data_IF_730141745890
#
_entry.id   IF_730141745890
#
_cell.length_a   1.000
_cell.length_b   1.000
_cell.length_c   1.000
_cell.angle_alpha   90.00
_cell.angle_beta   90.00
_cell.angle_gamma   90.00
#
_symmetry.space_group_name_H-M   'P 1'
#
loop_
_entity.id
_entity.type
_entity.pdbx_description
1 polymer ?
#
# COMPACT_ATOMS: atom_id res chain seq x y z
N UNK A 1 -43.00 0.04 -5.62
CA UNK A 1 -42.70 -0.31 -4.78
C UNK A 1 -41.16 -0.85 -4.97
N UNK A 2 -40.19 -0.01 -3.64
CA UNK A 2 -38.68 -0.60 -4.38
C UNK A 2 -38.60 -2.14 -3.75
N UNK A 3 -37.00 -2.46 -4.54
CA UNK A 3 -36.89 -3.86 -4.14
C UNK A 3 -36.82 -4.06 -2.77
N UNK A 4 -37.39 -5.32 -2.02
CA UNK A 4 -37.25 -5.36 -0.56
C UNK A 4 -36.12 -5.87 -0.46
N UNK A 5 -35.19 -4.99 0.19
CA UNK A 5 -33.83 -5.07 0.98
C UNK A 5 -33.28 -6.69 1.70
N UNK A 6 -34.28 -7.20 2.39
CA UNK A 6 -34.63 -8.26 3.05
C UNK A 6 -34.51 -9.38 2.46
N UNK A 7 -34.98 -9.62 1.37
CA UNK A 7 -35.09 -10.90 0.52
C UNK A 7 -33.59 -11.26 -0.13
N UNK A 8 -32.84 -10.61 -0.06
CA UNK A 8 -31.63 -10.41 -0.87
C UNK A 8 -30.37 -10.57 -0.04
N UNK A 9 -29.88 -11.82 0.40
CA UNK A 9 -28.14 -11.48 0.65
C UNK A 9 -27.42 -11.25 -0.17
N UNK A 10 -28.30 -9.99 -1.15
CA UNK A 10 -27.16 -9.93 -2.39
C UNK A 10 -26.36 -8.74 -3.00
N UNK A 11 -25.61 -8.07 -1.29
CA UNK A 11 -25.02 -6.99 -1.02
C UNK A 11 -23.50 -7.23 -1.74
N UNK A 12 -23.99 -8.92 -1.32
CA UNK A 12 -21.66 -9.44 -2.04
C UNK A 12 -22.23 -10.02 -3.98
N UNK A 13 -23.44 -9.38 -4.39
CA UNK A 13 -23.85 -10.08 -5.59
C UNK A 13 -23.41 -9.16 -6.69
N UNK A 14 -21.90 -9.13 -6.90
CA UNK A 14 -21.45 -8.10 -8.19
C UNK A 14 -22.06 -7.82 -9.41
N UNK A 15 -22.61 -8.92 -10.43
CA UNK A 15 -23.42 -9.17 -11.24
C UNK A 15 -25.15 -8.36 -10.97
N UNK A 16 -25.38 -8.58 -9.74
CA UNK A 16 -26.77 -7.79 -9.34
C UNK A 16 -26.64 -6.33 -9.28
N UNK A 17 -25.86 -6.15 -8.93
CA UNK A 17 -25.23 -4.75 -8.43
C UNK A 17 -24.53 -3.97 -9.76
N UNK A 18 -24.32 -4.67 -10.93
CA UNK A 18 -23.61 -4.19 -12.10
C UNK A 18 -24.96 -4.05 -13.02
N UNK A 19 -26.26 -4.57 -12.64
CA UNK A 19 -27.59 -4.59 -13.47
C UNK A 19 -28.28 -3.40 -13.03
N UNK A 20 -28.20 -3.07 -11.63
CA UNK A 20 -28.57 -1.59 -11.00
C UNK A 20 -27.78 -0.63 -11.55
N UNK A 21 -26.98 -0.79 -11.57
CA UNK A 21 -25.50 0.40 -11.87
C UNK A 21 -26.17 0.99 -13.68
N UNK A 22 -26.42 -0.17 -14.08
CA UNK A 22 -26.36 -0.47 -15.72
C UNK A 22 -28.02 0.85 -15.88
N UNK A 23 -28.89 0.22 -14.92
CA UNK A 23 -30.75 1.04 -14.95
C UNK A 23 -30.26 2.27 -14.50
N UNK A 24 -29.57 2.96 -13.49
CA UNK A 24 -29.79 4.50 -13.48
C UNK A 24 -28.27 5.13 -14.53
N UNK A 25 -27.94 4.61 -15.20
CA UNK A 25 -27.17 5.05 -15.75
C UNK A 25 -25.68 5.58 -16.29
N UNK A 26 -25.30 4.64 -15.22
CA UNK A 26 -23.50 4.09 -15.36
C UNK A 26 -23.31 3.38 -16.79
N UNK A 27 -22.27 3.41 -17.13
CA UNK A 27 -21.83 2.97 -18.66
C UNK A 27 -20.14 2.31 -17.87
N UNK A 28 -19.71 1.25 -19.08
CA UNK A 28 -18.26 0.91 -18.72
C UNK A 28 -18.70 -0.53 -18.12
N UNK A 29 -19.59 -0.85 -17.52
CA UNK A 29 -19.90 -1.39 -16.24
C UNK A 29 -19.42 -2.94 -16.67
N UNK A 30 -18.56 -3.70 -15.50
CA UNK A 30 -17.83 -5.01 -15.25
C UNK A 30 -17.61 -5.18 -13.89
N UNK A 31 -18.43 -6.56 -13.86
CA UNK A 31 -18.29 -7.17 -12.37
C UNK A 31 -17.53 -8.13 -12.61
N UNK A 32 -16.86 -8.19 -11.37
CA UNK A 32 -15.56 -8.99 -11.30
C UNK A 32 -16.32 -10.04 -10.32
N UNK A 33 -16.63 -10.83 -9.68
CA UNK A 33 -17.16 -11.74 -8.69
C UNK A 33 -15.92 -12.63 -7.85
N UNK A 34 -15.04 -13.47 -9.12
CA UNK A 34 -14.26 -14.22 -8.28
C UNK A 34 -13.11 -13.68 -7.93
N UNK A 35 -13.11 -12.30 -7.84
CA UNK A 35 -11.78 -12.30 -6.95
C UNK A 35 -11.94 -11.93 -5.53
N UNK A 36 -10.73 -11.77 -5.16
CA UNK A 36 -10.34 -12.11 -3.51
C UNK A 36 -10.87 -11.02 -2.97
N UNK A 37 -11.52 -9.42 -3.52
CA UNK A 37 -12.17 -8.78 -3.18
C UNK A 37 -13.31 -8.46 -3.99
N UNK A 38 -14.47 -9.11 -4.37
CA UNK A 38 -15.83 -9.03 -5.62
C UNK A 38 -15.61 -7.38 -5.59
N UNK A 39 -15.47 -7.29 -6.91
CA UNK A 39 -15.77 -5.61 -7.65
C UNK A 39 -16.65 -5.65 -8.76
N UNK A 40 -17.29 -4.42 -8.74
CA UNK A 40 -17.94 -3.83 -10.19
C UNK A 40 -16.99 -2.32 -9.94
N UNK A 41 -16.77 -2.78 -11.63
CA UNK A 41 -16.00 -1.51 -12.04
C UNK A 41 -17.32 -0.67 -13.33
N UNK A 42 -17.31 0.54 -13.40
CA UNK A 42 -18.16 1.42 -13.50
C UNK A 42 -17.41 2.79 -14.25
N UNK A 43 -18.11 2.87 -15.18
CA UNK A 43 -17.75 4.60 -15.45
C UNK A 43 -19.05 5.75 -15.41
N UNK A 44 -18.97 6.92 -14.38
CA UNK A 44 -20.21 8.03 -13.87
C UNK A 44 -19.81 9.08 -15.25
N UNK A 45 -20.13 9.09 -16.36
CA UNK A 45 -20.96 10.26 -16.90
C UNK A 45 -21.15 11.43 -16.52
N UNK A 46 -21.72 11.67 -15.55
CA UNK A 46 -21.91 12.80 -14.72
C UNK A 46 -21.08 13.66 -14.23
N UNK A 47 -19.77 12.94 -13.48
CA UNK A 47 -18.85 13.08 -13.24
C UNK A 47 -17.54 13.06 -14.00
N UNK A 48 -17.73 12.08 -14.67
CA UNK A 48 -16.69 11.65 -15.30
C UNK A 48 -15.29 10.62 -14.91
N UNK A 49 -15.85 10.38 -13.87
CA UNK A 49 -14.94 9.22 -13.08
C UNK A 49 -15.35 7.56 -13.31
N UNK A 50 -13.90 7.37 -13.15
CA UNK A 50 -13.83 5.98 -13.11
C UNK A 50 -14.09 5.27 -11.83
N UNK A 51 -15.09 4.26 -11.61
CA UNK A 51 -15.63 3.82 -10.26
C UNK A 51 -14.84 2.44 -9.98
N UNK A 52 -14.78 2.24 -8.75
CA UNK A 52 -14.99 0.71 -8.29
C UNK A 52 -15.93 0.33 -6.99
N UNK A 53 -16.41 0.05 -6.80
CA UNK A 53 -17.58 -0.66 -6.17
C UNK A 53 -17.14 -1.99 -5.04
N UNK A 54 -17.14 -2.10 -3.95
CA UNK A 54 -17.18 -3.33 -3.28
C UNK A 54 -17.75 -3.24 -2.16
N UNK A 55 -18.45 -4.16 -1.49
CA UNK A 55 -19.50 -4.49 -0.64
C UNK A 55 -18.81 -5.17 0.51
N UNK A 56 -19.01 -4.87 2.07
CA UNK A 56 -18.45 -5.73 3.06
C UNK A 56 -17.07 -5.25 3.30
N UNK A 57 -16.44 -4.87 2.71
CA UNK A 57 -14.65 -4.46 2.44
C UNK A 57 -14.50 -3.85 3.94
N UNK A 58 -14.85 -3.94 5.49
CA UNK A 58 -14.51 -3.04 6.01
C UNK A 58 -13.41 -2.69 6.35
N UNK A 59 -12.55 -4.10 6.87
CA UNK A 59 -10.61 -3.70 6.78
C UNK A 59 -9.86 -2.71 5.80
N UNK A 60 -10.90 -2.43 4.07
CA UNK A 60 -9.86 -1.88 3.06
C UNK A 60 -10.69 -0.42 3.52
N UNK A 61 -11.75 0.20 4.73
CA UNK A 61 -11.87 1.10 5.01
C UNK A 61 -11.23 1.62 6.38
N UNK A 62 -10.60 0.63 6.89
CA UNK A 62 -9.97 0.97 8.20
C UNK A 62 -9.03 0.92 7.87
N UNK A 63 -8.46 0.43 7.05
CA UNK A 63 -6.79 0.68 6.45
C UNK A 63 -7.03 2.80 5.46
N UNK A 64 -7.89 2.69 5.10
CA UNK A 64 -8.06 4.07 4.55
C UNK A 64 -7.91 5.11 5.61
N UNK A 65 -8.80 5.12 7.11
CA UNK A 65 -8.71 5.55 7.82
C UNK A 65 -7.08 5.65 8.96
N UNK A 66 -6.66 4.65 8.93
CA UNK A 66 -5.55 4.79 9.18
C UNK A 66 -4.26 5.70 8.21
N UNK A 67 -4.49 5.59 7.24
CA UNK A 67 -3.98 6.31 6.61
C UNK A 67 -3.96 7.85 6.57
N UNK A 68 -5.59 8.07 6.46
CA UNK A 68 -6.16 9.75 7.09
C UNK A 68 -5.55 10.20 8.29
N UNK A 69 -5.17 8.89 9.55
CA UNK A 69 -4.87 9.68 10.64
C UNK A 69 -3.02 9.81 10.32
N UNK A 70 -2.58 9.00 9.71
CA UNK A 70 -1.00 9.25 9.20
C UNK A 70 -0.97 10.58 8.61
N UNK A 71 -2.00 10.93 7.49
CA UNK A 71 -1.59 12.20 6.47
C UNK A 71 -2.26 12.86 7.19
N UNK A 72 -2.89 13.20 8.51
CA UNK A 72 -3.00 14.35 9.02
C UNK A 72 -2.31 14.85 10.72
N UNK A 73 -0.83 14.23 10.44
CA UNK A 73 -0.04 14.49 11.75
C UNK A 73 0.75 15.26 11.22
N UNK A 74 1.74 15.62 9.82
CA UNK A 74 2.36 16.04 9.43
C UNK A 74 2.27 16.77 7.96
N UNK A 75 1.97 18.14 7.71
CA UNK A 75 1.67 18.44 6.51
C UNK A 75 2.53 18.11 5.30
N UNK A 76 3.92 17.43 5.53
CA UNK A 76 4.99 16.84 4.74
C UNK A 76 4.30 16.24 4.37
N UNK A 77 3.48 14.73 4.64
CA UNK A 77 2.87 13.16 4.54
C UNK A 77 2.04 13.46 3.82
N UNK A 78 1.11 14.18 3.35
CA UNK A 78 0.46 13.89 1.91
C UNK A 78 0.82 14.31 0.54
N UNK A 79 1.80 15.32 0.84
CA UNK A 79 2.81 15.57 -0.75
C UNK A 79 3.66 14.46 -1.03
N UNK A 80 4.39 13.88 0.19
CA UNK A 80 5.47 12.85 0.31
C UNK A 80 4.91 11.31 -0.39
N UNK A 81 3.48 11.17 0.23
CA UNK A 81 2.81 10.14 -0.33
C UNK A 81 2.49 10.07 -1.14
N UNK A 82 1.98 11.29 -2.14
CA UNK A 82 1.52 11.63 -3.63
C UNK A 82 2.43 11.17 -4.39
N UNK A 83 3.72 11.95 -3.86
CA UNK A 83 4.56 12.04 -4.81
C UNK A 83 5.04 10.77 -5.58
N UNK A 84 5.84 9.77 -4.10
CA UNK A 84 5.97 8.74 -4.21
C UNK A 84 5.32 7.64 -5.16
N UNK A 85 3.82 7.89 -4.98
CA UNK A 85 2.47 7.28 -5.76
C UNK A 85 2.79 7.65 -7.32
N UNK A 86 2.58 8.17 -7.47
CA UNK A 86 2.54 9.44 -8.74
C UNK A 86 3.69 8.69 -9.26
N UNK A 87 4.91 8.89 -9.24
CA UNK A 87 6.58 8.79 -10.00
C UNK A 87 6.17 6.79 -10.09
N UNK A 88 5.81 6.07 -8.54
CA UNK A 88 5.96 4.88 -9.05
C UNK A 88 5.00 4.10 -10.60
N UNK A 89 3.45 5.15 -9.98
CA UNK A 89 2.51 4.97 -11.93
C UNK A 89 3.39 5.36 -12.93
N UNK A 90 4.28 6.21 -13.35
CA UNK A 90 4.90 6.71 -14.24
C UNK A 90 5.85 5.90 -14.33
N UNK A 91 6.47 5.11 -13.74
CA UNK A 91 7.39 4.45 -13.97
C UNK A 91 7.02 3.05 -14.25
N UNK A 92 5.65 3.01 -13.89
CA UNK A 92 4.75 1.87 -14.32
C UNK A 92 5.11 0.43 -13.47
N UNK A 93 5.85 1.04 -12.34
CA UNK A 93 5.77 -0.26 -11.16
C UNK A 93 4.86 -0.33 -9.84
N UNK A 94 3.60 0.46 -10.15
CA UNK A 94 2.44 0.41 -9.44
C UNK A 94 1.54 0.17 -9.77
N UNK A 95 1.71 -1.43 -10.12
CA UNK A 95 0.64 -2.28 -11.13
C UNK A 95 0.51 -3.53 -10.73
N UNK A 96 -0.17 -3.98 -9.41
CA UNK A 96 -0.34 -5.11 -9.13
C UNK A 96 -0.98 -6.60 -9.76
N UNK A 97 -1.59 -5.62 -10.92
CA UNK A 97 -1.41 -6.85 -11.99
C UNK A 97 -0.54 -7.77 -13.23
N UNK A 98 0.47 -6.32 -12.86
CA UNK A 98 1.60 -6.92 -13.78
C UNK A 98 2.46 -7.64 -12.35
N UNK A 99 2.26 -7.88 -11.70
CA UNK A 99 3.42 -8.08 -9.99
C UNK A 99 4.13 -7.28 -10.01
N UNK A 100 3.84 -5.89 -9.85
CA UNK A 100 4.89 -4.89 -9.47
C UNK A 100 3.83 -4.57 -7.78
N UNK A 101 4.13 -3.27 -7.63
CA UNK A 101 3.45 -2.96 -5.98
C UNK A 101 2.41 -2.40 -6.62
N UNK A 102 1.42 -2.34 -5.56
CA UNK A 102 0.06 -1.52 -5.25
C UNK A 102 0.56 -0.33 -4.90
N UNK A 103 -0.76 0.45 -5.54
CA UNK A 103 -0.74 1.65 -4.49
C UNK A 103 -0.34 1.82 -3.28
N UNK A 104 -1.17 0.44 -2.70
CA UNK A 104 -1.71 0.55 -1.04
C UNK A 104 -0.23 0.26 -0.47
N UNK A 105 1.03 -0.44 -1.09
CA UNK A 105 1.68 -0.79 -0.99
C UNK A 105 2.82 -0.13 -0.97
N UNK A 106 3.03 0.80 -1.75
CA UNK A 106 4.04 2.06 -1.66
C UNK A 106 3.39 3.37 -0.61
N UNK A 107 2.18 3.29 -0.53
CA UNK A 107 1.95 4.26 0.89
C UNK A 107 2.53 3.45 1.92
N UNK A 108 2.63 2.27 1.95
CA UNK A 108 3.14 1.77 2.85
C UNK A 108 4.07 1.39 3.43
N UNK A 109 5.01 1.39 2.25
CA UNK A 109 6.42 1.74 2.71
C UNK A 109 7.08 3.09 2.33
N UNK A 110 6.02 3.87 2.31
CA UNK A 110 6.20 5.23 2.94
C UNK A 110 6.41 5.67 4.08
N UNK A 111 4.76 5.24 4.75
CA UNK A 111 4.85 5.31 5.80
C UNK A 111 6.04 5.19 6.86
N UNK A 112 6.15 3.65 6.31
CA UNK A 112 7.64 3.21 7.58
C UNK A 112 8.32 3.56 7.23
N UNK A 113 8.88 4.05 5.82
CA UNK A 113 9.86 4.92 5.70
C UNK A 113 9.89 5.85 6.76
N UNK A 114 9.02 7.20 6.85
CA UNK A 114 9.11 8.19 7.62
C UNK A 114 8.34 8.24 9.08
N UNK A 115 8.23 6.77 9.27
CA UNK A 115 8.79 6.20 11.06
C UNK A 115 9.86 5.60 11.55
N UNK A 116 10.74 5.53 10.67
CA UNK A 116 12.40 4.77 10.86
C UNK A 116 13.29 5.81 10.29
N UNK A 117 13.21 6.51 9.31
CA UNK A 117 14.16 7.34 8.38
C UNK A 117 15.59 7.16 8.80
N UNK A 118 15.79 6.09 8.28
CA UNK A 118 17.30 5.45 8.13
C UNK A 118 18.58 6.13 7.22
N UNK A 119 18.75 6.68 8.32
CA UNK A 119 19.88 8.32 8.12
C UNK A 119 21.31 7.70 7.03
N UNK A 120 21.63 8.38 6.31
CA UNK A 120 23.23 7.82 5.56
C UNK A 120 24.43 8.74 6.52
N UNK A 121 24.96 7.40 6.71
CA UNK A 121 26.29 7.84 7.20
C UNK A 121 26.35 8.46 9.23
N UNK A 122 25.94 8.03 9.89
CA UNK A 122 26.15 7.94 11.62
C UNK A 122 25.06 8.89 11.79
N UNK A 123 23.80 9.75 11.04
CA UNK A 123 22.60 10.64 11.63
C UNK A 123 21.94 10.03 11.78
N UNK A 124 21.18 9.41 12.67
CA UNK A 124 20.04 8.93 12.75
C UNK A 124 18.91 10.52 12.77
N UNK A 125 17.91 10.72 11.96
CA UNK A 125 16.83 11.57 11.82
C UNK A 125 16.05 11.06 12.93
N UNK A 126 15.47 12.33 13.59
CA UNK A 126 13.88 12.05 14.12
C UNK A 126 13.31 11.30 13.11
N UNK A 127 12.37 10.50 13.60
CA UNK A 127 10.80 9.80 12.51
C UNK A 127 10.29 11.30 12.31
N UNK A 128 9.58 10.91 11.57
CA UNK A 128 8.51 12.26 11.12
C UNK A 128 6.77 11.86 11.78
N UNK A 129 6.71 10.49 11.30
CA UNK A 129 5.70 9.99 11.55
C UNK A 129 5.44 8.90 12.86
N UNK A 130 4.53 8.79 14.03
CA UNK A 130 4.55 8.19 15.09
C UNK A 130 4.36 6.79 14.55
N UNK A 131 4.61 5.66 15.84
CA UNK A 131 3.89 4.00 15.54
C UNK A 131 2.67 4.00 16.28
N UNK A 132 1.57 4.38 15.46
CA UNK A 132 0.43 4.49 16.13
C UNK A 132 -0.42 3.10 16.68
N UNK A 133 0.11 1.95 16.05
CA UNK A 133 0.42 0.70 16.06
C UNK A 133 0.91 0.31 17.72
N UNK A 134 1.54 0.79 18.19
CA UNK A 134 2.34 0.58 19.22
C UNK A 134 2.27 1.56 19.97
N UNK A 135 1.72 1.89 20.70
CA UNK A 135 1.11 2.41 21.88
C UNK A 135 0.65 2.16 22.74
N UNK A 136 0.57 2.84 24.43
CA UNK A 136 0.30 2.18 25.39
C UNK A 136 -1.37 2.18 25.38
N UNK A 137 -1.79 1.00 26.11
CA UNK A 137 -2.77 0.24 25.69
C UNK A 137 -4.23 1.47 25.77
N UNK A 138 -3.94 2.19 27.14
CA UNK A 138 -5.09 3.12 27.20
C UNK A 138 -5.89 3.73 26.34
N UNK A 139 -4.63 4.33 25.41
CA UNK A 139 -4.97 5.10 23.99
C UNK A 139 -5.21 4.46 22.81
N UNK A 140 -5.33 3.24 22.67
CA UNK A 140 -5.52 2.50 21.35
C UNK A 140 -7.14 2.16 21.58
N UNK A 141 -7.74 2.79 20.26
CA UNK A 141 -9.00 2.59 19.59
C UNK A 141 -8.71 0.84 19.18
N UNK A 142 -9.59 -0.34 19.39
CA UNK A 142 -10.24 -1.28 18.71
C UNK A 142 -11.50 -1.64 18.34
N UNK A 143 -11.68 -2.27 17.66
CA UNK A 143 -12.98 -2.51 16.71
C UNK A 143 -12.42 -4.07 16.10
N UNK A 144 -13.16 -4.89 16.43
CA UNK A 144 -13.35 -6.33 15.50
C UNK A 144 -14.09 -6.16 14.52
N UNK A 145 -13.55 -6.59 13.66
CA UNK A 145 -14.05 -6.63 11.77
C UNK A 145 -14.11 -7.78 11.26
N UNK A 146 -15.50 -8.51 11.15
CA UNK A 146 -15.41 -9.45 10.31
C UNK A 146 -15.26 -10.00 9.04
N UNK A 147 -14.14 -10.25 8.58
CA UNK A 147 -13.82 -10.55 6.70
C UNK A 147 -14.87 -11.15 6.20
N UNK A 148 -15.66 -10.34 5.23
CA UNK A 148 -17.01 -11.15 4.47
C UNK A 148 -16.46 -12.23 2.96
N UNK A 149 -14.84 -11.43 2.81
CA UNK A 149 -14.20 -11.93 1.51
C UNK A 149 -12.74 -12.53 2.04
N UNK A 150 -13.12 -14.25 2.35
CA UNK A 150 -11.63 -14.89 2.32
C UNK A 150 -10.59 -14.54 1.26
N UNK A 151 -9.37 -14.06 2.08
CA UNK A 151 -8.33 -14.93 1.59
C UNK A 151 -8.31 -15.74 1.33
N UNK A 152 -7.43 -16.44 -0.04
CA UNK A 152 -7.35 -17.36 -0.35
C UNK A 152 -6.41 -18.48 0.66
N UNK A 153 -6.69 -18.30 1.96
CA UNK A 153 -5.98 -19.27 2.86
C UNK A 153 -7.34 -19.79 3.48
N UNK A 154 -7.53 -21.15 2.83
CA UNK A 154 -8.49 -22.28 3.15
C UNK A 154 -8.03 -22.57 4.03
N UNK A 155 -8.61 -22.55 4.93
CA UNK A 155 -8.82 -23.51 6.94
C UNK A 155 -10.10 -24.33 6.38
N UNK A 156 -10.01 -24.83 5.63
CA UNK A 156 -11.64 -26.10 5.64
C UNK A 156 -11.12 -26.97 6.45
N UNK A 157 -11.53 -26.88 7.85
CA UNK A 157 -12.19 -27.80 8.77
C UNK A 157 -13.76 -27.90 9.18
N UNK A 158 -14.78 -28.55 8.23
CA UNK A 158 -15.95 -29.02 7.99
C UNK A 158 -16.48 -27.74 7.10
N UNK A 159 -17.93 -28.02 6.45
CA UNK A 159 -18.43 -27.41 5.83
C UNK A 159 -18.69 -26.13 6.46
N UNK A 160 -18.45 -25.56 7.48
CA UNK A 160 -18.40 -24.04 7.50
C UNK A 160 -17.34 -23.48 7.11
N UNK A 161 -17.58 -22.62 6.16
CA UNK A 161 -17.15 -21.03 6.62
C UNK A 161 -16.75 -20.39 7.60
N UNK A 162 -15.95 -20.48 8.75
CA UNK A 162 -15.50 -19.66 9.63
C UNK A 162 -14.80 -18.28 9.13
N UNK A 163 -15.50 -17.23 9.85
CA UNK A 163 -15.33 -16.24 9.23
C UNK A 163 -14.25 -15.29 10.10
N UNK A 164 -13.08 -15.08 9.29
CA UNK A 164 -11.65 -14.47 10.38
C UNK A 164 -12.52 -13.23 11.11
N UNK A 165 -11.93 -13.06 12.36
CA UNK A 165 -12.41 -11.93 12.97
C UNK A 165 -10.99 -11.16 13.17
N UNK A 166 -11.12 -10.23 12.86
CA UNK A 166 -9.81 -9.28 12.29
C UNK A 166 -10.23 -7.73 13.97
N UNK A 167 -9.25 -8.32 14.88
CA UNK A 167 -8.94 -7.11 15.88
C UNK A 167 -7.82 -5.96 15.20
N UNK A 168 -8.58 -5.02 14.89
CA UNK A 168 -8.27 -3.88 14.18
C UNK A 168 -7.46 -2.61 15.10
N UNK A 169 -6.45 -2.63 15.60
CA UNK A 169 -6.10 -1.68 17.17
C UNK A 169 -5.07 -0.87 16.57
N UNK A 170 -5.31 0.61 16.66
CA UNK A 170 -4.39 1.29 16.69
C UNK A 170 -4.98 2.99 17.24
N UNK A 171 -3.83 3.70 17.63
CA UNK A 171 -4.40 5.10 18.02
C UNK A 171 -4.72 6.18 17.21
N UNK A 172 -5.80 6.49 17.12
CA UNK A 172 -6.90 7.54 16.37
C UNK A 172 -6.44 8.54 17.03
N UNK A 173 -5.86 9.17 18.02
CA UNK A 173 -5.88 10.60 18.30
C UNK A 173 -5.06 11.48 17.71
N UNK A 174 -5.29 12.63 17.56
CA UNK A 174 -4.50 13.58 16.49
C UNK A 174 -4.48 14.75 17.84
N UNK A 175 -3.91 14.28 19.25
CA UNK A 175 -3.54 15.49 20.01
C UNK A 175 -2.22 15.71 19.40
N UNK A 176 -1.37 17.09 20.48
CA UNK A 176 0.01 17.25 20.31
C UNK A 176 0.91 15.94 20.49
N UNK A 177 0.77 14.95 21.17
CA UNK A 177 1.48 14.11 21.00
C UNK A 177 2.21 13.05 19.59
N UNK A 178 1.16 13.30 18.55
CA UNK A 178 1.09 12.77 17.56
C UNK A 178 1.31 13.71 16.41
N UNK A 179 0.68 15.00 16.57
CA UNK A 179 0.65 15.78 15.50
C UNK A 179 2.04 16.74 15.71
N UNK A 180 2.65 16.67 16.93
CA UNK A 180 4.11 17.03 17.29
C UNK A 180 5.32 16.12 16.80
N UNK A 181 4.79 14.98 16.56
CA UNK A 181 5.99 14.19 16.47
C UNK A 181 6.84 14.54 15.40
N UNK A 182 6.70 15.18 14.34
CA UNK A 182 8.03 15.71 13.30
C UNK A 182 8.01 16.59 13.27
N UNK A 183 7.66 17.61 14.35
CA UNK A 183 8.16 19.02 14.65
C UNK A 183 9.82 19.17 14.73
N UNK A 184 10.51 18.05 15.80
CA UNK A 184 12.18 18.37 15.72
C UNK A 184 12.29 17.99 14.18
N UNK A 185 11.75 16.99 13.41
CA UNK A 185 13.09 16.89 12.02
C UNK A 185 12.42 18.28 11.09
N UNK A 186 13.48 18.33 10.84
CA UNK A 186 13.92 19.74 10.00
C UNK A 186 13.84 19.27 8.41
N UNK A 187 13.91 18.64 7.65
CA UNK A 187 14.14 17.48 6.41
C UNK A 187 12.95 18.31 6.11
N UNK A 188 13.21 18.52 4.59
CA UNK A 188 12.46 18.90 3.16
C UNK A 188 11.81 17.60 2.60
N UNK A 189 10.59 18.26 2.00
CA UNK A 189 9.78 17.45 0.97
C UNK A 189 10.95 16.92 0.24
N UNK A 190 11.54 17.51 -0.47
CA UNK A 190 13.03 16.90 -1.51
C UNK A 190 13.80 16.16 -0.78
N UNK A 191 14.18 16.80 0.18
CA UNK A 191 15.45 15.26 1.12
C UNK A 191 14.51 14.25 1.75
N UNK A 192 13.29 13.82 1.83
CA UNK A 192 12.31 12.93 2.34
C UNK A 192 11.88 11.96 1.01
N UNK A 193 11.90 12.53 -0.17
CA UNK A 193 11.80 12.32 -1.50
C UNK A 193 13.05 11.60 -2.27
N UNK A 194 13.76 12.05 -1.94
CA UNK A 194 15.42 11.43 -2.61
C UNK A 194 15.51 10.06 -1.70
N UNK A 195 15.63 10.71 -0.48
CA UNK A 195 16.16 9.60 0.70
C UNK A 195 15.27 8.40 0.52
N UNK A 196 13.75 8.60 0.33
CA UNK A 196 12.93 7.15 0.23
C UNK A 196 13.50 6.23 -0.88
N UNK A 197 13.62 7.33 -2.48
CA UNK A 197 14.41 6.76 -3.30
C UNK A 197 15.53 5.78 -3.21
N UNK A 198 16.37 6.69 -2.42
CA UNK A 198 17.88 6.15 -2.12
C UNK A 198 17.67 5.25 -1.21
N UNK A 199 17.09 4.72 -0.38
CA UNK A 199 17.32 3.66 0.81
C UNK A 199 16.09 2.73 0.38
N UNK A 200 15.37 2.58 -0.88
CA UNK A 200 14.93 1.68 -0.87
C UNK A 200 15.52 1.20 -2.54
N UNK A 201 16.70 1.93 -3.27
CA UNK A 201 17.22 1.61 -4.64
C UNK A 201 18.73 1.14 -3.67
N UNK A 202 19.20 1.09 -2.69
CA UNK A 202 20.92 1.09 -2.22
C UNK A 202 20.94 0.67 -0.87
N UNK A 203 19.99 0.45 0.24
CA UNK A 203 20.44 0.24 1.47
C UNK A 203 19.69 -0.77 1.88
N UNK A 204 18.00 -0.74 1.99
CA UNK A 204 17.02 -1.93 2.22
C UNK A 204 17.61 -3.04 1.57
N UNK A 205 17.66 -4.26 2.54
CA UNK A 205 18.26 -5.31 2.26
C UNK A 205 16.82 -6.32 2.24
N UNK A 206 16.65 -6.05 0.60
CA UNK A 206 15.28 -7.03 0.27
C UNK A 206 15.21 -8.25 0.28
N UNK A 207 16.92 -9.31 1.18
CA UNK A 207 16.56 -10.80 0.54
C UNK A 207 16.44 -10.97 2.61
N UNK A 208 16.35 -9.88 3.52
CA UNK A 208 16.95 -10.04 4.81
C UNK A 208 15.54 -9.44 5.84
N UNK A 209 15.34 -8.58 5.04
CA UNK A 209 14.22 -7.64 5.87
C UNK A 209 12.68 -7.69 5.20
N UNK A 210 11.52 -7.69 6.17
CA UNK A 210 10.52 -7.06 5.72
C UNK A 210 9.95 -5.68 6.41
N UNK A 211 9.33 -5.69 5.84
CA UNK A 211 8.16 -3.96 5.94
C UNK A 211 7.11 -3.92 7.03
N UNK A 212 7.32 -3.84 8.38
CA UNK A 212 6.34 -4.76 9.11
C UNK A 212 5.25 -3.09 9.42
N UNK A 213 4.50 -2.77 9.15
CA UNK A 213 3.69 -1.75 9.03
C UNK A 213 3.15 -1.55 10.71
N UNK A 214 2.58 -2.80 11.29
CA UNK A 214 2.51 -2.09 12.43
C UNK A 214 3.33 -1.87 13.09
N UNK A 215 4.28 -2.92 13.38
CA UNK A 215 5.38 -2.16 13.94
C UNK A 215 5.85 -1.06 13.93
N UNK A 216 6.11 -0.53 12.82
CA UNK A 216 6.57 0.95 12.07
C UNK A 216 7.72 0.73 12.09
N UNK A 217 8.70 -0.56 11.54
CA UNK A 217 10.08 -1.10 11.65
C UNK A 217 10.45 -1.89 10.79
N UNK A 218 11.81 -2.42 10.21
CA UNK A 218 12.28 -3.17 9.16
C UNK A 218 12.70 -4.44 10.12
N UNK A 219 12.16 -5.93 9.99
CA UNK A 219 12.27 -6.75 11.15
C UNK A 219 13.50 -7.86 10.32
N UNK A 220 13.58 -8.67 10.15
CA UNK A 220 14.49 -9.39 9.86
C UNK A 220 13.34 -10.98 9.70
N UNK A 221 13.51 -11.20 8.04
CA UNK A 221 12.67 -11.94 7.86
C UNK A 221 13.11 -13.72 8.46
N UNK A 222 12.10 -14.25 9.51
CA UNK A 222 12.57 -15.68 9.93
C UNK A 222 12.14 -16.59 9.44
N UNK A 223 13.08 -17.80 9.01
CA UNK A 223 12.73 -18.78 8.16
C UNK A 223 11.63 -19.54 8.98
N UNK A 224 11.36 -19.43 10.12
CA UNK A 224 9.70 -20.31 10.18
C UNK A 224 8.18 -19.67 10.24
N UNK A 225 8.32 -18.57 9.42
CA UNK A 225 7.61 -17.80 9.04
C UNK A 225 6.57 -18.60 7.20
N UNK A 226 4.78 -18.24 8.05
CA UNK A 226 3.76 -18.69 7.13
C UNK A 226 4.14 -18.16 5.69
N UNK A 227 5.18 -17.26 5.30
CA UNK A 227 5.31 -16.85 3.74
C UNK A 227 6.53 -18.20 3.67
N UNK A 228 6.61 -19.18 2.74
CA UNK A 228 7.37 -20.26 2.54
C UNK A 228 8.24 -19.10 1.26
N UNK A 229 9.43 -18.56 1.23
CA UNK A 229 10.09 -18.64 0.07
C UNK A 229 10.35 -19.57 -1.16
N UNK A 230 9.81 -18.85 -2.26
CA UNK A 230 9.63 -20.20 -3.64
C UNK A 230 11.08 -20.14 -4.15
N UNK A 231 12.05 -20.22 -3.23
CA UNK A 231 13.62 -19.73 -3.87
C UNK A 231 13.64 -18.88 -4.53
N UNK A 232 12.98 -17.83 -4.70
CA UNK A 232 12.83 -16.29 -5.19
C UNK A 232 12.77 -15.23 -4.61
N UNK A 233 13.73 -14.43 -4.49
CA UNK A 233 13.53 -13.20 -3.75
C UNK A 233 12.41 -12.41 -3.79
N UNK A 234 11.86 -11.64 -2.62
CA UNK A 234 10.50 -11.05 -2.79
C UNK A 234 10.17 -10.20 -1.69
N UNK A 235 10.06 -9.15 -2.42
CA UNK A 235 9.70 -8.30 -1.13
C UNK A 235 7.90 -8.41 -0.44
N UNK A 236 8.53 -8.09 0.76
CA UNK A 236 7.53 -8.50 2.13
C UNK A 236 7.32 -7.15 3.05
N UNK A 237 6.16 -6.82 2.45
CA UNK A 237 5.32 -6.08 2.96
C UNK A 237 4.01 -6.38 4.29
N UNK A 238 4.19 -6.72 5.40
CA UNK A 238 3.43 -7.32 6.38
C UNK A 238 1.96 -6.20 6.72
N UNK A 239 0.82 -6.70 6.31
CA UNK A 239 0.27 -5.34 6.33
C UNK A 239 -0.55 -5.01 7.70
N UNK A 240 -0.84 -3.89 8.69
CA UNK A 240 -1.13 -3.75 9.67
C UNK A 240 -2.03 -4.44 10.28
N UNK A 241 -2.93 -4.98 9.78
CA UNK A 241 -3.81 -5.81 10.50
C UNK A 241 -4.22 -7.06 10.52
N UNK A 242 -3.66 -7.63 9.24
CA UNK A 242 -3.33 -8.89 8.88
C UNK A 242 -2.02 -9.11 8.72
N UNK A 243 -1.17 -9.13 9.68
CA UNK A 243 -0.07 -9.81 9.87
C UNK A 243 0.41 -11.34 9.34
N UNK A 244 -0.34 -11.89 8.92
CA UNK A 244 -0.13 -13.15 7.70
C UNK A 244 -0.36 -12.85 6.40
N UNK A 245 -0.80 -11.40 6.34
CA UNK A 245 -0.35 -11.18 4.27
C UNK A 245 0.33 -10.10 4.54
N UNK A 246 1.44 -10.80 3.71
CA UNK A 246 2.09 -9.89 2.48
C UNK A 246 1.69 -9.21 1.15
N UNK A 247 1.31 -7.89 1.55
CA UNK A 247 0.72 -7.14 0.47
C UNK A 247 1.41 -7.13 -0.87
N UNK A 248 2.58 -7.76 -0.64
CA UNK A 248 3.78 -7.34 -1.90
C UNK A 248 4.03 -8.94 -2.49
N UNK A 249 3.28 -9.42 -2.20
CA UNK A 249 3.64 -11.10 -2.59
C UNK A 249 3.63 -11.40 -3.58
N UNK A 250 3.09 -10.70 -5.08
CA UNK A 250 3.74 -10.28 -6.39
C UNK A 250 4.83 -9.81 -6.51
N UNK A 251 5.40 -9.01 -5.97
CA UNK A 251 6.74 -7.93 -6.31
C UNK A 251 8.17 -9.35 -5.67
N UNK A 252 8.30 -10.11 -6.64
CA UNK A 252 9.23 -11.41 -6.96
C UNK A 252 9.95 -11.37 -7.74
N UNK A 253 11.50 -11.91 -7.84
CA UNK A 253 11.95 -12.35 -8.99
C UNK A 253 12.10 -10.98 -10.03
N UNK A 254 12.50 -11.33 -11.00
CA UNK A 254 12.32 -10.18 -12.21
C UNK A 254 11.24 -8.68 -12.08
N UNK A 255 10.06 -9.14 -11.41
CA UNK A 255 9.03 -8.18 -10.74
C UNK A 255 10.02 -7.42 -10.25
N UNK A 256 10.53 -7.81 -8.72
CA UNK A 256 11.23 -7.07 -8.34
C UNK A 256 12.71 -6.45 -8.43
N UNK A 257 13.15 -6.88 -9.55
CA UNK A 257 14.60 -6.31 -9.86
C UNK A 257 13.97 -5.11 -10.33
N UNK A 258 12.45 -5.10 -11.66
CA UNK A 258 12.42 -3.76 -12.09
C UNK A 258 12.02 -2.91 -11.43
N UNK A 259 11.24 -2.91 -10.13
CA UNK A 259 10.86 -2.24 -8.75
C UNK A 259 12.53 -1.64 -8.28
N UNK A 260 13.45 -2.48 -8.30
CA UNK A 260 14.48 -2.12 -7.96
C UNK A 260 15.27 -1.04 -8.63
N UNK A 261 15.09 -1.69 -10.06
CA UNK A 261 16.22 -0.56 -10.98
C UNK A 261 15.33 0.89 -10.77
N UNK A 262 14.16 0.92 -11.30
CA UNK A 262 13.11 2.10 -11.24
C UNK A 262 13.53 2.98 -10.19
N UNK A 263 13.49 2.29 -8.84
CA UNK A 263 13.61 3.37 -7.82
C UNK A 263 15.41 3.73 -8.12
N UNK A 264 16.01 3.22 -8.44
CA UNK A 264 17.36 3.68 -9.02
C UNK A 264 17.64 4.81 -9.53
N UNK A 265 16.97 4.37 -10.47
CA UNK A 265 16.49 5.74 -11.63
C UNK A 265 16.44 6.71 -11.32
N UNK A 266 14.82 6.59 -10.74
CA UNK A 266 14.11 8.09 -9.87
C UNK A 266 15.25 8.17 -8.98
N UNK A 267 16.07 7.70 -8.15
CA UNK A 267 16.99 8.66 -7.15
C UNK A 267 17.94 9.41 -8.05
N UNK A 268 18.42 8.38 -9.05
CA UNK A 268 19.53 9.47 -9.53
C UNK A 268 19.37 10.49 -10.46
N UNK A 269 17.85 10.52 -11.26
CA UNK A 269 17.42 11.86 -11.25
C UNK A 269 16.91 12.49 -10.56
N UNK A 270 16.58 12.46 -9.23
CA UNK A 270 16.19 13.78 -8.22
C UNK A 270 17.22 14.45 -8.04
N UNK A 271 18.10 13.35 -7.03
CA UNK A 271 19.40 13.83 -6.81
C UNK A 271 20.19 14.42 -7.96
N UNK A 272 20.13 14.50 -9.17
CA UNK A 272 20.43 15.37 -9.84
C UNK A 272 19.62 16.64 -10.67
N UNK A 273 18.47 16.98 -9.84
CA UNK A 273 17.68 18.04 -9.67
C UNK A 273 16.91 17.43 -10.99
N UNK A 274 16.66 16.73 -11.30
CA UNK A 274 15.86 16.41 -12.51
C UNK A 274 14.67 15.63 -12.32
N UNK A 275 13.31 16.13 -11.90
CA UNK A 275 11.97 15.72 -11.57
C UNK A 275 11.39 15.20 -12.88
N UNK A 276 11.69 15.95 -14.08
CA UNK A 276 10.72 15.53 -15.27
C UNK A 276 11.23 14.09 -15.82
N UNK A 277 12.78 13.61 -15.51
CA UNK A 277 13.41 12.37 -15.74
C UNK A 277 12.27 11.63 -14.59
N UNK A 278 12.53 12.20 -13.55
CA UNK A 278 11.71 10.92 -12.48
C UNK A 278 10.46 10.93 -12.77
N UNK A 279 9.87 11.23 -13.55
CA UNK A 279 8.85 11.03 -13.81
C UNK A 279 8.32 10.42 -15.07
N UNK A 280 9.45 10.19 -15.71
CA UNK A 280 9.46 9.47 -17.30
C UNK A 280 9.58 7.82 -17.01
N UNK A 281 9.06 6.78 -17.59
CA UNK A 281 9.29 5.62 -17.65
C UNK A 281 10.36 5.12 -17.96
N UNK A 282 11.36 4.53 -17.17
CA UNK A 282 12.65 4.02 -17.02
C UNK A 282 12.17 2.87 -18.38
N UNK A 283 13.39 3.12 -19.43
CA UNK A 283 13.09 2.35 -20.33
C UNK A 283 14.61 1.53 -20.68
N UNK A 284 14.88 0.26 -19.86
CA UNK A 284 16.37 -0.02 -20.26
C UNK A 284 17.18 0.09 -21.60
N UNK A 285 16.51 0.19 -22.78
CA UNK A 285 16.66 0.04 -24.12
C UNK A 285 17.22 0.92 -24.44
N UNK A 286 17.26 2.57 -23.80
CA UNK A 286 17.29 3.93 -23.90
C UNK A 286 19.33 3.62 -23.18
N UNK A 287 19.42 3.07 -22.05
CA UNK A 287 20.40 2.88 -21.38
C UNK A 287 22.07 2.73 -22.69
N UNK A 288 21.18 1.31 -22.78
CA UNK A 288 22.76 0.27 -23.69
C UNK A 288 22.13 1.26 -24.68
N UNK A 289 21.72 2.42 -25.33
CA UNK A 289 21.79 3.08 -26.74
C UNK A 289 23.24 3.90 -26.09
N UNK A 290 23.22 4.61 -24.97
CA UNK A 290 24.05 5.59 -24.50
C UNK A 290 25.71 4.58 -24.11
N UNK A 291 25.59 3.95 -23.64
CA UNK A 291 27.10 2.92 -23.74
C UNK A 291 26.76 2.03 -24.85
N UNK A 292 26.64 2.10 -25.82
CA UNK A 292 27.18 1.68 -27.21
C UNK A 292 27.91 2.75 -28.00
N UNK A 293 27.40 4.22 -27.71
CA UNK A 293 27.78 5.44 -28.54
C UNK A 293 28.79 6.09 -27.86
N UNK A 294 29.33 5.61 -26.47
CA UNK A 294 30.80 6.31 -25.50
C UNK A 294 31.44 4.93 -25.56
#
# INVERSE_FOLDING_TARGET
MGPDIHKHALLNDMPYLAAELKRYGFTSIRAIPDATVPIVKFHDPNTNLDCELNTGNYLGTINSNLIRTYISLDPRVKPFLYLIKNISHAQGINSFRDGTLSSYAVIMMGIVYLQTLPGDLGRRQKPILPRLQVQPAARMSEEDVRLNHGGSTHSVVGNERRHEIIQTRYDKNLDELHTGAGRDNTMLLSELLIGFFEFYSRQFAYTEKAIHVAQGDYLHKTHNEKFKERGVPSLRIIDPFLHHRNIAGRCRGDNLKKVWEAFNHVYLALSGGDLDKAMKRYDQREVDLYNVLN
#
